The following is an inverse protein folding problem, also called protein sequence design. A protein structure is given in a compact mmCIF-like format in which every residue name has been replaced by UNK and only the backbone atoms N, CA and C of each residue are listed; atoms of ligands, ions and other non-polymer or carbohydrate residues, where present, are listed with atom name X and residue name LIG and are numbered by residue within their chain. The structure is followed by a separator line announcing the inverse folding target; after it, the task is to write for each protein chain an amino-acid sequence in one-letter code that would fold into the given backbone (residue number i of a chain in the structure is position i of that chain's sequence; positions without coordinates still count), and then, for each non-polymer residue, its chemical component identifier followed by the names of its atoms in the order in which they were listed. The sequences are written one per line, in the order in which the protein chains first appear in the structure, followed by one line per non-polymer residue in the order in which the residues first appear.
data_IF_269617315667
#
_entry.id   IF_269617315667
#
_cell.length_a   1.000
_cell.length_b   1.000
_cell.length_c   1.000
_cell.angle_alpha   90.00
_cell.angle_beta   90.00
_cell.angle_gamma   90.00
#
_symmetry.space_group_name_H-M   'P 1'
#
loop_
_entity.id
_entity.type
_entity.pdbx_description
1 polymer ?
#
# COMPACT_ATOMS: atom_id res chain seq x y z
N UNK A 1 -17.94 18.77 44.74
CA UNK A 1 -17.49 19.15 43.44
C UNK A 1 -17.77 18.17 42.18
N UNK A 2 -18.99 18.38 41.75
CA UNK A 2 -19.59 17.58 40.63
C UNK A 2 -18.37 17.66 39.27
N UNK A 3 -17.66 16.84 39.18
CA UNK A 3 -17.02 16.90 37.96
C UNK A 3 -18.29 16.74 36.24
N UNK A 4 -18.04 18.14 36.03
CA UNK A 4 -18.85 18.72 34.86
C UNK A 4 -18.37 17.00 33.53
N UNK A 5 -19.76 16.63 33.37
CA UNK A 5 -19.42 15.09 32.54
C UNK A 5 -18.69 15.11 31.21
N UNK A 6 -18.62 16.47 30.64
CA UNK A 6 -17.12 16.86 29.35
C UNK A 6 -16.19 16.56 29.96
N UNK A 7 -15.32 16.98 31.05
CA UNK A 7 -14.39 16.24 31.69
C UNK A 7 -14.11 15.12 31.91
N UNK A 8 -15.22 14.16 32.47
CA UNK A 8 -14.77 12.79 32.74
C UNK A 8 -14.93 12.28 30.79
N UNK A 9 -15.90 12.65 30.04
CA UNK A 9 -15.40 12.29 28.78
C UNK A 9 -14.57 12.42 27.82
N UNK A 10 -13.73 13.70 28.63
CA UNK A 10 -12.44 14.09 27.87
C UNK A 10 -11.21 12.85 28.19
N UNK A 11 -11.39 12.51 29.41
CA UNK A 11 -10.57 11.55 30.22
C UNK A 11 -10.55 10.27 29.46
N UNK A 12 -12.05 9.80 28.95
CA UNK A 12 -12.55 8.29 28.75
C UNK A 12 -11.67 8.40 27.07
N UNK A 13 -12.12 9.94 26.57
CA UNK A 13 -11.86 9.40 25.57
C UNK A 13 -9.95 9.43 24.97
N UNK A 14 -9.63 10.34 25.79
CA UNK A 14 -7.83 9.89 25.87
C UNK A 14 -7.06 9.00 26.10
N UNK A 15 -8.12 7.73 27.46
CA UNK A 15 -7.60 6.54 27.80
C UNK A 15 -8.39 5.28 26.69
N UNK A 16 -9.37 5.65 25.83
CA UNK A 16 -9.34 5.04 24.66
C UNK A 16 -8.69 5.28 23.50
N UNK A 17 -7.81 6.46 23.61
CA UNK A 17 -7.28 6.49 22.27
C UNK A 17 -5.97 5.85 22.54
N UNK A 18 -5.15 6.16 23.89
CA UNK A 18 -3.82 5.46 24.63
C UNK A 18 -3.79 3.69 24.41
N UNK A 19 -5.07 3.50 24.97
CA UNK A 19 -5.31 1.87 24.73
C UNK A 19 -5.29 1.48 23.20
N UNK A 20 -6.36 2.18 22.37
CA UNK A 20 -6.06 1.88 20.95
C UNK A 20 -4.64 1.93 20.47
N UNK A 21 -3.81 2.73 20.60
CA UNK A 21 -2.39 2.89 20.29
C UNK A 21 -1.80 1.72 20.78
N UNK A 22 -1.74 1.50 22.51
CA UNK A 22 -0.85 0.43 22.97
C UNK A 22 -1.32 -0.94 22.35
N UNK A 23 -2.84 -1.48 21.55
CA UNK A 23 -2.92 -2.53 21.73
C UNK A 23 -2.50 -2.95 20.20
N UNK A 24 -2.64 -1.43 19.14
CA UNK A 24 -1.99 -1.64 17.57
C UNK A 24 -0.72 -1.80 17.76
N UNK A 25 0.19 -1.02 18.58
CA UNK A 25 1.63 -1.36 18.59
C UNK A 25 1.88 -2.65 19.02
N UNK A 26 0.97 -3.23 20.12
CA UNK A 26 1.19 -4.35 20.76
C UNK A 26 1.34 -5.76 19.92
N UNK A 27 0.06 -5.40 19.16
CA UNK A 27 -0.75 -6.82 18.00
C UNK A 27 0.10 -6.37 16.67
N UNK A 28 0.57 -5.44 16.53
CA UNK A 28 1.42 -5.33 15.26
C UNK A 28 2.81 -6.02 15.67
N UNK A 29 3.27 -5.62 16.99
CA UNK A 29 4.75 -6.22 17.32
C UNK A 29 4.57 -8.33 17.32
N UNK A 30 3.63 -8.62 18.19
CA UNK A 30 3.23 -9.75 18.48
C UNK A 30 3.11 -10.57 16.95
N UNK A 31 1.86 -9.72 16.19
CA UNK A 31 1.65 -10.19 14.80
C UNK A 31 3.81 -10.61 14.04
N UNK A 32 3.76 -9.50 14.49
CA UNK A 32 5.38 -9.94 13.71
C UNK A 32 6.74 -11.03 14.26
N UNK A 33 6.52 -11.31 15.51
CA UNK A 33 7.05 -12.10 16.44
C UNK A 33 6.65 -13.58 16.54
N UNK A 34 5.83 -13.75 16.24
CA UNK A 34 4.45 -14.78 16.58
C UNK A 34 3.80 -14.84 15.78
N UNK A 35 3.30 -14.66 14.60
CA UNK A 35 2.35 -15.21 13.45
C UNK A 35 3.14 -15.92 12.55
N UNK A 36 2.53 -16.77 12.17
CA UNK A 36 2.73 -17.55 10.58
C UNK A 36 3.43 -16.29 9.99
N UNK A 37 4.97 -16.80 9.58
CA UNK A 37 5.53 -15.77 8.57
C UNK A 37 5.07 -15.61 7.46
N UNK A 38 4.54 -14.15 7.09
CA UNK A 38 3.77 -14.30 6.38
C UNK A 38 4.37 -14.37 4.96
N UNK A 39 3.10 -15.09 3.84
CA UNK A 39 3.80 -15.54 2.60
C UNK A 39 4.72 -14.03 1.88
N UNK A 40 5.52 -14.18 1.65
CA UNK A 40 6.41 -13.38 1.12
C UNK A 40 5.56 -12.22 0.58
N UNK A 41 5.30 -10.59 1.29
CA UNK A 41 4.90 -9.49 0.73
C UNK A 41 5.80 -8.77 0.28
N UNK A 42 5.87 -9.69 -0.71
CA UNK A 42 7.17 -8.67 -1.71
C UNK A 42 6.55 -8.08 -2.96
N UNK A 43 4.92 -7.44 -2.40
CA UNK A 43 4.22 -6.81 -3.68
C UNK A 43 3.39 -5.57 -2.81
N UNK A 44 3.41 -5.30 -1.73
CA UNK A 44 2.75 -4.43 -0.63
C UNK A 44 2.62 -2.94 -1.38
N UNK A 45 2.88 -2.36 -2.64
CA UNK A 45 3.03 -0.96 -2.59
C UNK A 45 3.21 -0.58 -3.87
N UNK A 46 4.13 -0.88 -4.81
CA UNK A 46 4.46 -0.63 -6.13
C UNK A 46 3.52 -1.50 -7.17
N UNK A 47 4.06 -3.41 -6.92
CA UNK A 47 3.15 -3.76 -7.24
C UNK A 47 1.32 -3.83 -7.14
N UNK A 48 1.31 -3.22 -6.50
CA UNK A 48 -0.46 -2.47 -6.44
C UNK A 48 -0.69 -1.89 -6.87
N UNK A 49 0.32 -0.54 -7.27
CA UNK A 49 0.10 0.46 -7.80
C UNK A 49 0.15 0.15 -9.39
N UNK A 50 0.77 -0.60 -9.84
CA UNK A 50 0.93 -1.32 -11.30
C UNK A 50 -0.08 -2.57 -11.97
N UNK A 51 -0.59 -2.84 -10.53
CA UNK A 51 -1.86 -3.86 -10.88
C UNK A 51 -1.02 -5.15 -11.09
N UNK A 52 0.16 -5.29 -11.25
CA UNK A 52 1.03 -6.07 -11.61
C UNK A 52 1.29 -7.56 -10.91
N UNK A 53 1.34 -7.72 -9.81
CA UNK A 53 1.54 -9.03 -8.97
C UNK A 53 0.68 -9.99 -9.72
N UNK A 54 -0.26 -9.96 -10.22
CA UNK A 54 -1.25 -11.82 -11.10
C UNK A 54 -1.15 -11.51 -12.84
N UNK A 55 -0.97 -10.66 -13.33
CA UNK A 55 -0.67 -10.37 -14.65
C UNK A 55 0.23 -10.47 -15.76
N UNK A 56 1.48 -10.64 -15.05
CA UNK A 56 2.36 -10.71 -15.63
C UNK A 56 3.45 -11.99 -15.29
N UNK A 57 3.81 -12.42 -15.94
CA UNK A 57 5.09 -13.60 -15.85
C UNK A 57 6.08 -13.64 -14.65
N UNK A 58 6.67 -14.07 -14.28
CA UNK A 58 7.78 -14.01 -12.74
C UNK A 58 8.82 -13.51 -13.24
N UNK A 59 9.45 -13.48 -14.21
CA UNK A 59 10.62 -13.18 -15.01
C UNK A 59 10.06 -11.73 -15.35
N UNK A 60 9.05 -11.12 -15.79
CA UNK A 60 8.60 -9.85 -16.15
C UNK A 60 8.89 -8.97 -14.56
N UNK A 61 7.83 -9.77 -13.82
CA UNK A 61 7.99 -8.87 -12.22
C UNK A 61 9.08 -8.60 -12.02
N UNK A 62 10.47 -9.55 -11.78
CA UNK A 62 11.42 -9.43 -11.44
C UNK A 62 12.20 -7.71 -12.06
N UNK A 63 12.30 -8.41 -13.29
CA UNK A 63 12.90 -7.17 -14.63
C UNK A 63 11.92 -5.34 -14.01
N UNK A 64 10.87 -5.85 -14.00
CA UNK A 64 10.37 -4.39 -13.76
C UNK A 64 9.97 -3.72 -12.05
N UNK A 65 10.58 -5.19 -10.93
CA UNK A 65 11.33 -4.52 -9.69
C UNK A 65 12.27 -4.17 -9.54
N UNK A 66 12.97 -4.98 -10.68
CA UNK A 66 14.84 -4.20 -11.11
C UNK A 66 14.97 -3.01 -11.10
N UNK A 67 14.13 -2.67 -12.12
CA UNK A 67 14.11 -1.27 -13.13
C UNK A 67 13.76 -0.25 -12.25
N UNK A 68 12.53 -0.53 -11.17
CA UNK A 68 12.04 1.08 -10.59
C UNK A 68 13.21 0.83 -9.01
N UNK A 69 13.80 0.03 -8.86
CA UNK A 69 15.04 -0.22 -7.74
C UNK A 69 16.05 0.79 -8.22
N UNK A 70 16.31 0.58 -9.60
CA UNK A 70 17.52 1.11 -10.24
C UNK A 70 17.81 2.59 -10.53
N UNK A 71 15.85 2.78 -10.36
CA UNK A 71 15.83 4.63 -11.25
C UNK A 71 15.85 5.17 -9.76
N UNK A 72 17.00 6.27 -9.55
CA UNK A 72 16.35 7.07 -8.67
C UNK A 72 16.12 8.36 -8.85
N UNK A 73 15.25 8.60 -9.74
CA UNK A 73 14.19 9.23 -9.89
C UNK A 73 12.96 8.54 -9.23
N UNK A 74 12.67 7.33 -9.74
CA UNK A 74 11.61 6.94 -9.18
C UNK A 74 11.53 6.57 -7.67
N UNK A 75 12.68 6.39 -6.66
CA UNK A 75 12.59 6.63 -5.33
C UNK A 75 12.40 7.88 -4.64
N UNK A 76 12.59 8.91 -5.54
CA UNK A 76 12.83 10.23 -5.37
C UNK A 76 11.29 10.75 -5.60
N UNK A 77 10.98 10.24 -6.21
CA UNK A 77 9.13 10.25 -6.31
C UNK A 77 8.38 9.85 -5.14
N UNK A 78 8.71 8.16 -4.76
CA UNK A 78 8.35 7.62 -3.67
C UNK A 78 8.78 8.58 -2.04
N UNK A 79 9.82 9.04 -2.44
CA UNK A 79 9.82 9.96 -0.90
C UNK A 79 9.05 11.04 -1.17
N UNK A 80 8.91 11.75 -1.96
CA UNK A 80 7.90 13.47 -1.66
C UNK A 80 6.30 12.45 -1.71
N UNK A 81 6.25 11.63 -1.94
CA UNK A 81 4.62 11.11 -1.80
C UNK A 81 4.52 10.50 -0.18
N UNK A 82 5.36 10.21 0.12
CA UNK A 82 5.87 9.53 2.03
C UNK A 82 5.72 11.40 2.62
N UNK A 83 6.23 11.98 2.13
CA UNK A 83 6.43 13.27 2.93
C UNK A 83 5.32 14.01 2.74
N UNK A 84 4.38 14.25 1.60
CA UNK A 84 3.61 14.74 1.22
C UNK A 84 2.23 14.36 2.38
N UNK A 85 2.27 13.34 2.02
CA UNK A 85 1.36 12.02 3.01
C UNK A 85 1.44 12.46 4.85
N UNK A 86 2.85 12.27 5.29
CA UNK A 86 2.67 13.10 6.58
C UNK A 86 2.95 14.42 6.78
N UNK A 87 3.16 15.32 5.85
CA UNK A 87 2.64 16.72 5.85
C UNK A 87 1.04 16.83 6.12
N UNK A 88 0.43 16.20 5.16
CA UNK A 88 -1.17 16.13 5.23
C UNK A 88 -1.52 15.82 6.97
N UNK A 89 -1.13 14.44 7.38
CA UNK A 89 -1.28 13.78 9.05
C UNK A 89 -0.97 15.37 9.86
N UNK A 90 -0.11 15.61 9.55
CA UNK A 90 0.44 16.78 10.45
C UNK A 90 -0.44 18.01 10.66
N UNK A 91 -0.96 18.48 9.13
CA UNK A 91 -2.18 19.78 9.20
C UNK A 91 -3.47 19.23 9.70
N UNK A 92 -4.02 17.82 9.18
CA UNK A 92 -5.28 17.30 9.90
C UNK A 92 -5.22 17.19 11.91
N UNK A 93 -3.79 17.01 12.36
CA UNK A 93 -3.60 17.37 13.76
C UNK A 93 -3.30 19.01 14.21
N UNK A 94 -3.12 20.05 13.22
CA UNK A 94 -2.90 21.52 13.47
C UNK A 94 -4.01 21.76 14.73
N UNK A 95 -3.69 22.78 15.17
CA UNK A 95 -5.06 23.43 16.16
C UNK A 95 -4.04 25.10 16.17
N UNK A 96 -5.23 25.82 15.15
CA UNK A 96 -6.40 26.06 14.76
C UNK A 96 -6.20 24.56 13.40
N UNK A 97 -7.37 24.35 13.04
CA UNK A 97 -7.11 23.67 11.85
C UNK A 97 -7.43 24.53 10.57
N UNK A 98 -6.28 23.90 9.43
CA UNK A 98 -6.59 24.87 8.60
C UNK A 98 -6.78 24.06 7.25
N UNK A 99 -8.39 24.29 6.84
CA UNK A 99 -8.76 23.30 5.66
C UNK A 99 -8.03 23.85 4.17
N UNK A 100 -7.38 25.31 4.24
CA UNK A 100 -6.81 25.11 3.24
C UNK A 100 -5.67 25.01 2.78
N UNK A 101 -5.17 24.84 3.86
CA UNK A 101 -3.02 23.78 3.96
C UNK A 101 -3.93 22.49 3.61
N UNK A 102 -4.77 21.79 4.26
CA UNK A 102 -5.41 20.47 3.73
C UNK A 102 -5.40 20.42 2.39
N UNK A 103 -6.39 21.11 2.07
CA UNK A 103 -7.04 21.00 0.14
C UNK A 103 -5.05 21.07 -0.47
N UNK A 104 -4.45 21.95 -0.13
CA UNK A 104 -3.33 22.21 -1.24
C UNK A 104 -2.40 20.68 -0.40
N UNK A 105 -2.31 20.34 0.62
CA UNK A 105 -1.85 18.94 0.64
C UNK A 105 -2.26 17.68 -0.50
N UNK A 106 -3.78 17.83 0.10
CA UNK A 106 -4.27 16.94 -0.97
C UNK A 106 -4.05 16.65 -2.43
N UNK A 107 -3.69 18.12 -3.07
CA UNK A 107 -3.44 18.37 -4.10
C UNK A 107 -2.04 18.30 -5.14
N UNK A 108 -1.35 18.14 -4.00
CA UNK A 108 0.58 18.11 -3.67
C UNK A 108 0.66 16.36 -3.72
N UNK A 109 -0.49 15.77 -3.44
CA UNK A 109 -0.31 14.32 -3.03
C UNK A 109 -1.08 13.46 -4.60
N UNK A 110 -2.06 14.19 -4.92
CA UNK A 110 -2.60 13.67 -6.29
C UNK A 110 -1.41 14.05 -6.88
N UNK A 111 -0.85 15.11 -7.03
CA UNK A 111 0.43 15.19 -8.29
C UNK A 111 1.51 14.46 -8.22
N UNK A 112 1.88 14.29 -7.14
CA UNK A 112 2.74 12.88 -6.51
C UNK A 112 2.39 11.76 -7.18
N UNK A 113 1.03 11.40 -7.08
CA UNK A 113 0.75 9.95 -7.25
C UNK A 113 0.64 10.02 -8.78
N UNK A 114 -0.02 11.12 -9.44
CA UNK A 114 -0.05 10.97 -10.93
C UNK A 114 1.34 10.92 -11.43
N UNK A 115 2.53 11.79 -11.00
CA UNK A 115 3.99 11.51 -11.70
C UNK A 115 4.71 10.03 -11.46
N UNK A 116 3.93 9.41 -9.81
CA UNK A 116 4.47 8.08 -9.94
C UNK A 116 4.08 6.81 -10.62
N UNK A 117 2.51 7.07 -11.09
CA UNK A 117 1.93 6.11 -11.77
C UNK A 117 2.58 6.36 -13.45
N UNK A 118 2.48 7.58 -14.22
CA UNK A 118 3.47 8.22 -15.36
C UNK A 118 5.04 7.46 -15.49
N UNK A 119 5.30 7.64 -14.52
CA UNK A 119 6.97 6.57 -14.09
C UNK A 119 6.74 5.13 -14.52
N UNK A 120 5.67 4.77 -13.34
CA UNK A 120 5.52 3.20 -13.82
C UNK A 120 5.40 2.73 -15.09
N UNK A 121 4.30 3.69 -15.85
CA UNK A 121 3.73 3.09 -16.57
C UNK A 121 4.97 3.11 -18.27
N UNK A 122 6.07 3.93 -17.92
CA UNK A 122 6.83 4.41 -19.08
C UNK A 122 7.90 2.96 -18.81
N UNK A 123 8.51 2.48 -17.52
CA UNK A 123 9.15 1.75 -17.25
C UNK A 123 8.26 0.17 -17.23
N UNK A 124 7.08 0.30 -17.54
CA UNK A 124 6.48 -0.69 -17.97
C UNK A 124 6.33 -1.35 -19.65
N UNK A 125 6.11 -0.09 -19.90
CA UNK A 125 6.29 0.34 -21.78
C UNK A 125 7.79 -0.13 -21.99
N UNK A 126 9.01 0.23 -21.35
CA UNK A 126 10.29 -0.13 -21.94
C UNK A 126 10.78 -1.94 -21.28
N UNK A 127 10.32 -2.11 -20.24
CA UNK A 127 10.31 -4.00 -19.95
C UNK A 127 9.59 -4.51 -21.06
N UNK A 128 8.13 -4.39 -21.17
CA UNK A 128 7.65 -4.79 -22.21
C UNK A 128 8.25 -4.95 -23.88
N UNK A 129 8.90 -3.95 -24.13
CA UNK A 129 9.65 -3.92 -25.49
C UNK A 129 10.75 -4.66 -25.49
N UNK A 130 11.30 -4.84 -24.27
CA UNK A 130 12.88 -5.81 -24.18
C UNK A 130 12.28 -6.83 -23.90
N UNK A 131 11.09 -7.61 -23.55
CA UNK A 131 10.54 -8.89 -22.94
C UNK A 131 10.28 -9.42 -24.75
N UNK A 132 11.01 -10.61 -24.39
CA UNK A 132 10.29 -11.74 -25.93
C UNK A 132 9.16 -12.11 -26.10
N UNK A 133 8.93 -12.27 -26.94
CA UNK A 133 7.41 -12.48 -27.62
C UNK A 133 6.54 -13.46 -26.86
N UNK A 134 7.71 -14.60 -27.02
CA UNK A 134 7.53 -15.96 -26.09
C UNK A 134 6.69 -15.34 -24.91
N UNK A 135 7.37 -14.75 -23.92
CA UNK A 135 7.47 -14.13 -22.53
C UNK A 135 5.90 -13.55 -22.57
N UNK A 136 5.65 -12.75 -23.26
CA UNK A 136 4.73 -11.90 -23.57
C UNK A 136 3.24 -12.14 -24.00
N UNK A 137 3.36 -13.42 -24.36
CA UNK A 137 2.28 -14.36 -24.89
C UNK A 137 1.45 -14.75 -23.60
N UNK A 138 2.24 -14.73 -22.68
CA UNK A 138 1.81 -15.44 -21.21
C UNK A 138 1.28 -14.22 -20.49
N UNK A 139 1.08 -13.20 -20.80
CA UNK A 139 0.68 -12.28 -20.29
C UNK A 139 -0.71 -12.32 -20.04
N UNK A 140 -1.64 -12.33 -19.31
CA UNK A 140 -2.88 -12.27 -18.86
C UNK A 140 -3.72 -12.29 -17.91
N UNK A 141 -4.91 -12.06 -17.88
CA UNK A 141 -5.51 -12.12 -16.65
C UNK A 141 -5.51 -13.62 -16.37
N UNK A 142 -4.88 -13.97 -15.42
CA UNK A 142 -5.42 -15.42 -14.95
C UNK A 142 -6.51 -15.82 -14.58
N UNK A 143 -7.31 -16.23 -15.39
CA UNK A 143 -8.85 -17.01 -15.20
C UNK A 143 -8.54 -17.69 -13.77
N UNK A 144 -9.19 -17.65 -12.95
CA UNK A 144 -9.46 -18.33 -11.76
C UNK A 144 -9.60 -19.80 -12.11
N UNK A 145 -8.90 -21.09 -12.48
CA UNK A 145 -9.49 -22.32 -12.18
C UNK A 145 -8.95 -22.35 -11.01
N UNK A 146 -10.04 -22.30 -10.36
CA UNK A 146 -10.24 -22.59 -8.95
C UNK A 146 -10.74 -24.01 -9.55
N UNK A 147 -9.73 -25.01 -9.05
CA UNK A 147 -9.37 -26.39 -9.11
C UNK A 147 -10.51 -26.84 -7.83
N UNK A 148 -12.13 -26.62 -7.71
CA UNK A 148 -12.59 -27.56 -7.18
C UNK A 148 -13.13 -28.93 -7.17
N UNK A 149 -12.51 -29.20 -7.93
CA UNK A 149 -12.57 -31.22 -8.37
C UNK A 149 -12.47 -31.83 -7.22
N UNK A 150 -12.48 -31.54 -5.94
CA UNK A 150 -12.47 -32.66 -5.11
C UNK A 150 -12.92 -32.43 -4.03
N UNK A 151 -14.31 -32.73 -4.22
CA UNK A 151 -15.75 -33.34 -3.89
C UNK A 151 -15.51 -35.30 -4.80
N UNK A 152 -15.16 -35.74 -4.06
CA UNK A 152 -15.31 -37.43 -4.99
C UNK A 152 -17.10 -37.34 -4.38
N UNK A 153 -18.02 -38.29 -5.01
CA UNK A 153 -19.11 -38.29 -4.60
C UNK A 153 -19.14 -38.78 -2.93
N UNK A 154 -20.07 -38.88 -2.36
CA UNK A 154 -20.54 -39.43 -1.10
C UNK A 154 -20.26 -40.92 -1.54
N UNK A 155 -19.69 -41.70 -0.86
CA UNK A 155 -20.25 -43.18 -0.68
C UNK A 155 -21.35 -43.07 0.44
N UNK A 156 -22.21 -44.21 -0.39
CA UNK A 156 -23.63 -44.86 0.11
C UNK A 156 -23.36 -45.57 1.14
#
# INVERSE_FOLDING_TARGET
MTLRGSWAIGVLVALALSLAVNFTLGGFVSARLLGPHPPHRGGGGFSALLGSDRAYPPEMQDELRQAVFDDPAMKERIRALIESRRKMFEIMRADPYDPAALQAVLAEIETNTTALQEAGHRILEKVVAETPPDVRAEIGWRRHHGDRDHRGPPHD
#
